data_IF_565235564472
#
_entry.id   IF_565235564472
#
_cell.length_a   1.000
_cell.length_b   1.000
_cell.length_c   1.000
_cell.angle_alpha   90.00
_cell.angle_beta   90.00
_cell.angle_gamma   90.00
#
_symmetry.space_group_name_H-M   'P 1'
#
loop_
_entity.id
_entity.type
_entity.pdbx_description
1 polymer ?
#
# COMPACT_ATOMS: atom_id res chain seq x y z
N UNK A 1 -5.93 -3.67 -5.26
CA UNK A 1 -4.84 -4.37 -5.39
C UNK A 1 -3.47 -4.42 -5.72
N UNK A 2 -2.37 -4.55 -5.20
CA UNK A 2 -1.55 -4.44 -4.54
C UNK A 2 -0.56 -5.09 -5.55
N UNK A 3 0.58 -4.33 -6.03
CA UNK A 3 1.28 -5.39 -7.17
C UNK A 3 3.34 -4.73 -7.03
N UNK A 4 3.67 -5.75 -6.15
CA UNK A 4 5.39 -5.41 -6.42
C UNK A 4 5.81 -6.61 -7.18
N UNK A 5 6.83 -5.60 -8.14
CA UNK A 5 8.12 -5.91 -8.54
C UNK A 5 9.45 -5.38 -8.14
N UNK A 6 10.01 -6.92 -7.42
CA UNK A 6 11.88 -6.68 -6.76
C UNK A 6 12.47 -6.28 -7.82
N UNK A 7 12.86 -6.68 -8.88
CA UNK A 7 13.70 -6.25 -9.26
C UNK A 7 13.84 -5.12 -10.18
N UNK A 8 12.43 -4.54 -10.19
CA UNK A 8 12.40 -3.05 -10.64
C UNK A 8 12.32 -1.71 -9.56
N UNK A 9 12.11 -2.64 -8.43
CA UNK A 9 11.83 -2.10 -6.81
C UNK A 9 11.09 -0.95 -6.98
N UNK A 10 9.92 -1.45 -8.05
CA UNK A 10 8.54 -1.06 -7.89
C UNK A 10 7.50 -1.51 -7.40
N UNK A 11 6.38 -0.68 -6.65
CA UNK A 11 5.34 -0.83 -6.07
C UNK A 11 3.98 -0.02 -6.82
N UNK A 12 2.63 -0.54 -6.36
CA UNK A 12 1.53 -0.14 -7.21
C UNK A 12 0.85 -0.68 -6.20
N UNK A 13 -0.44 0.40 -5.78
CA UNK A 13 -1.76 -0.33 -5.70
C UNK A 13 -2.80 0.45 -6.51
N UNK A 14 -3.56 -0.81 -7.05
CA UNK A 14 -4.81 0.01 -7.76
C UNK A 14 -5.83 -0.48 -6.87
N UNK A 15 -6.89 0.63 -7.18
CA UNK A 15 -8.17 0.28 -6.48
C UNK A 15 -9.50 0.10 -7.61
N UNK A 16 -10.66 -0.44 -7.24
CA UNK A 16 -11.62 -0.63 -8.04
C UNK A 16 -12.45 0.47 -8.09
N UNK A 17 -13.45 0.35 -8.81
CA UNK A 17 -14.59 1.17 -9.04
C UNK A 17 -15.42 1.23 -7.52
N UNK A 18 -15.92 2.49 -6.94
CA UNK A 18 -16.03 2.90 -5.54
C UNK A 18 -15.20 2.68 -4.69
N UNK A 19 -14.21 1.88 -4.17
CA UNK A 19 -13.44 1.38 -3.86
C UNK A 19 -12.66 2.56 -3.93
N UNK A 20 -11.90 3.42 -4.83
CA UNK A 20 -11.42 4.84 -5.08
C UNK A 20 -11.58 6.09 -4.42
N UNK A 21 -13.27 5.91 -4.27
CA UNK A 21 -13.83 6.79 -3.13
C UNK A 21 -13.32 6.89 -1.84
N UNK A 22 -12.75 5.93 -1.28
CA UNK A 22 -12.58 5.83 0.48
C UNK A 22 -10.53 5.26 -0.03
N UNK A 23 -10.44 4.37 -0.92
CA UNK A 23 -9.00 4.57 -0.80
C UNK A 23 -8.28 5.49 -2.14
N UNK A 24 -8.04 6.68 -1.66
CA UNK A 24 -7.96 7.37 -2.60
C UNK A 24 -6.38 7.10 -3.38
N UNK A 25 -6.40 8.09 -4.09
CA UNK A 25 -4.89 7.97 -4.62
C UNK A 25 -3.57 8.33 -3.62
N UNK A 26 -4.04 9.88 -3.10
CA UNK A 26 -3.20 10.09 -2.13
C UNK A 26 -3.00 9.45 -0.76
N UNK A 27 -4.17 8.20 -0.29
CA UNK A 27 -3.71 7.78 0.45
C UNK A 27 -3.40 6.49 0.09
N UNK A 28 -3.03 6.02 -1.15
CA UNK A 28 -2.62 4.93 -1.24
C UNK A 28 -1.26 5.51 -1.49
N UNK A 29 -0.86 6.19 -2.17
CA UNK A 29 0.57 6.79 -1.99
C UNK A 29 0.73 7.33 -0.82
N UNK A 30 0.44 8.08 0.58
CA UNK A 30 0.68 7.81 1.65
C UNK A 30 1.15 6.53 2.95
N UNK A 31 0.84 5.29 2.17
CA UNK A 31 0.76 4.17 2.80
C UNK A 31 2.07 3.61 2.11
N UNK A 32 2.24 3.53 0.75
CA UNK A 32 3.44 3.65 -0.12
C UNK A 32 4.89 4.32 0.24
N UNK A 33 4.48 5.47 0.74
CA UNK A 33 5.64 6.05 1.39
C UNK A 33 6.07 5.90 2.71
N UNK A 34 5.03 5.62 3.96
CA UNK A 34 4.95 5.80 5.52
C UNK A 34 5.07 4.38 5.65
N UNK A 35 4.83 3.61 5.05
CA UNK A 35 4.55 1.63 5.40
C UNK A 35 5.43 1.20 4.80
N UNK A 36 5.02 0.57 3.41
CA UNK A 36 5.71 0.05 2.72
C UNK A 36 6.78 0.41 2.36
N UNK A 37 7.58 1.48 1.59
CA UNK A 37 8.97 1.66 1.26
C UNK A 37 9.76 1.39 1.87
N UNK A 38 9.83 2.19 3.15
CA UNK A 38 10.65 2.31 4.50
C UNK A 38 11.44 0.72 4.40
N UNK A 39 10.20 -0.54 4.96
CA UNK A 39 10.44 -1.40 4.87
C UNK A 39 11.27 -2.37 3.79
N UNK A 40 10.58 -1.94 2.66
CA UNK A 40 11.25 -2.53 1.18
C UNK A 40 12.63 -2.28 1.44
N UNK A 41 13.07 -0.84 2.05
CA UNK A 41 14.68 -0.40 2.03
C UNK A 41 15.30 -1.30 2.82
N UNK A 42 14.81 -2.25 3.57
CA UNK A 42 15.26 -3.06 5.06
C UNK A 42 14.93 -4.78 4.38
N UNK A 43 14.75 -4.28 2.98
CA UNK A 43 14.47 -5.99 2.67
C UNK A 43 13.61 -6.82 3.23
N UNK A 44 12.81 -6.38 3.88
CA UNK A 44 11.53 -6.61 4.61
C UNK A 44 10.03 -6.47 3.57
N UNK A 45 10.24 -6.91 2.68
CA UNK A 45 9.07 -7.09 1.47
C UNK A 45 7.72 -7.52 2.37
N UNK A 46 7.58 -8.49 2.76
CA UNK A 46 6.62 -9.90 3.45
C UNK A 46 6.02 -8.66 4.91
N UNK A 47 6.64 -8.16 5.29
CA UNK A 47 5.88 -7.48 6.36
C UNK A 47 5.65 -5.59 6.18
N UNK A 48 6.28 -5.34 4.51
CA UNK A 48 5.99 -4.17 4.50
C UNK A 48 4.75 -4.21 3.57
N UNK A 49 4.81 -5.19 3.30
CA UNK A 49 2.93 -5.95 2.52
C UNK A 49 2.26 -5.71 3.61
N UNK A 50 2.30 -6.53 4.60
CA UNK A 50 1.25 -6.84 5.52
C UNK A 50 0.72 -5.74 6.27
N UNK A 51 1.98 -4.88 6.50
CA UNK A 51 1.47 -3.86 7.45
C UNK A 51 1.08 -2.80 6.41
N UNK A 52 1.10 -2.29 5.42
CA UNK A 52 0.38 -1.68 4.22
C UNK A 52 -0.91 -2.13 4.24
N UNK A 53 -1.15 -3.08 4.12
CA UNK A 53 -2.34 -3.90 4.03
C UNK A 53 -3.43 -3.97 5.00
N UNK A 54 -2.68 -3.64 6.35
CA UNK A 54 -3.24 -3.65 7.51
C UNK A 54 -3.71 -1.77 7.65
N UNK A 55 -2.81 -0.98 7.05
CA UNK A 55 -3.21 0.15 7.20
C UNK A 55 -4.30 0.68 6.28
N UNK A 56 -4.55 -0.04 5.09
CA UNK A 56 -5.50 0.48 3.87
C UNK A 56 -6.63 -0.21 4.80
N UNK A 57 -6.95 -0.93 5.04
CA UNK A 57 -8.11 -2.30 5.99
C UNK A 57 -8.66 -1.09 6.80
N UNK A 58 -7.74 -0.31 7.74
CA UNK A 58 -8.16 0.29 8.76
C UNK A 58 -8.50 1.92 8.01
N UNK A 59 -8.10 2.51 7.36
CA UNK A 59 -8.47 3.51 6.26
C UNK A 59 -9.90 2.98 5.78
N UNK A 60 -10.44 1.86 5.35
CA UNK A 60 -11.04 1.39 5.38
C UNK A 60 -12.55 1.64 6.30
N UNK A 61 -12.13 0.84 7.26
CA UNK A 61 -13.30 1.00 8.27
C UNK A 61 -13.64 1.78 8.82
N UNK A 62 -13.04 3.30 8.69
CA UNK A 62 -13.07 3.91 9.18
C UNK A 62 -13.80 5.25 8.57
N UNK A 63 -14.64 4.31 7.75
CA UNK A 63 -15.83 5.63 6.95
C UNK A 63 -16.98 4.35 7.21
#
# INVERSE_FOLDING_TARGET
MIVLSKPLRQVGIATGLGTEKILTDSICKQVLKTTMIPRFKDDMYYEGIAQGLDSLINKWEDF
#
